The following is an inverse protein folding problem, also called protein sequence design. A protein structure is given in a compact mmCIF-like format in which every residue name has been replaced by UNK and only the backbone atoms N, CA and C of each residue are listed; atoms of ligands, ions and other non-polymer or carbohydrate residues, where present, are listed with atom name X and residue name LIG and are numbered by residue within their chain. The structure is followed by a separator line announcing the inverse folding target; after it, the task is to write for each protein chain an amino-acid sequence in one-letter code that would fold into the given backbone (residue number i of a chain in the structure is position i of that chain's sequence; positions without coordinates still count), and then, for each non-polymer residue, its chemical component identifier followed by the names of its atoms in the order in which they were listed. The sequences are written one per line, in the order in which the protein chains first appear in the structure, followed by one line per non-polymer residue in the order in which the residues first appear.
data_IF_331330777267
#
_entry.id   IF_331330777267
#
_cell.length_a   1.000
_cell.length_b   1.000
_cell.length_c   1.000
_cell.angle_alpha   90.00
_cell.angle_beta   90.00
_cell.angle_gamma   90.00
#
_symmetry.space_group_name_H-M   'P 1'
#
loop_
_entity.id
_entity.type
_entity.pdbx_description
1 polymer ?
#
# COMPACT_ATOMS: atom_id res chain seq x y z
N UNK A 1 1.57 1.00 27.14
CA UNK A 1 3.05 0.56 25.94
C UNK A 1 2.78 -0.34 25.59
N UNK A 2 2.03 -1.83 26.01
CA UNK A 2 1.61 -2.83 25.60
C UNK A 2 0.52 -2.66 24.28
N UNK A 3 -0.41 -1.98 24.73
CA UNK A 3 -1.35 -1.88 23.74
C UNK A 3 -0.93 -1.20 22.78
N UNK A 4 -0.08 0.11 22.77
CA UNK A 4 0.45 0.73 21.98
C UNK A 4 1.10 -0.25 20.70
N UNK A 5 1.71 -1.54 20.93
CA UNK A 5 2.65 -2.05 20.14
C UNK A 5 1.72 -3.10 19.74
N UNK A 6 0.57 -3.54 20.53
CA UNK A 6 -0.35 -4.45 20.21
C UNK A 6 -1.29 -3.83 18.54
N UNK A 7 -1.33 -2.33 18.80
CA UNK A 7 -2.08 -1.24 17.86
C UNK A 7 -0.96 -1.13 16.62
N UNK A 8 0.25 -1.15 16.46
CA UNK A 8 1.28 -0.90 15.38
C UNK A 8 1.34 -2.12 15.21
N UNK A 9 1.58 -3.40 15.83
CA UNK A 9 2.17 -4.67 15.08
C UNK A 9 0.34 -4.93 14.25
N UNK A 10 -0.77 -4.64 14.65
CA UNK A 10 -2.33 -4.74 13.81
C UNK A 10 -1.69 -4.21 12.51
N UNK A 11 -1.33 -3.01 12.67
CA UNK A 11 -1.21 -2.56 11.06
C UNK A 11 -0.27 -2.69 10.35
N UNK A 12 1.06 -3.21 10.95
CA UNK A 12 2.30 -3.40 10.51
C UNK A 12 1.41 -5.20 9.65
N UNK A 13 0.81 -5.93 10.27
CA UNK A 13 0.07 -7.26 9.89
C UNK A 13 -0.61 -6.77 8.83
N UNK A 14 -1.74 -5.40 8.33
CA UNK A 14 -2.62 -5.60 7.28
C UNK A 14 -1.89 -5.10 6.38
N UNK A 15 -0.59 -4.16 6.39
CA UNK A 15 0.13 -3.29 5.42
C UNK A 15 1.12 -3.71 4.85
N UNK A 16 2.01 -4.58 5.73
CA UNK A 16 2.86 -5.60 5.42
C UNK A 16 3.44 -6.64 4.19
N UNK A 17 2.00 -7.36 4.19
CA UNK A 17 1.55 -8.37 3.13
C UNK A 17 1.20 -7.80 1.99
N UNK A 18 0.74 -6.99 1.77
CA UNK A 18 -0.04 -5.98 0.47
C UNK A 18 1.72 -6.09 -0.91
N UNK A 19 2.50 -6.00 -0.65
CA UNK A 19 3.25 -5.84 -1.64
C UNK A 19 3.67 -7.29 -1.99
N UNK A 20 3.97 -8.36 -1.36
CA UNK A 20 4.10 -9.67 -1.49
C UNK A 20 3.01 -10.26 -2.04
N UNK A 21 1.57 -9.91 -1.46
CA UNK A 21 -0.09 -10.34 -2.55
C UNK A 21 0.26 -9.45 -3.72
N UNK A 22 0.63 -8.49 -4.41
CA UNK A 22 0.58 -8.09 -5.97
C UNK A 22 1.62 -8.95 -6.53
N UNK A 23 2.99 -9.03 -5.96
CA UNK A 23 3.74 -9.75 -6.66
C UNK A 23 3.64 -11.34 -6.84
N UNK A 24 2.81 -11.80 -6.24
CA UNK A 24 1.70 -12.80 -6.85
C UNK A 24 1.36 -12.45 -8.00
N UNK A 25 0.57 -11.36 -7.98
CA UNK A 25 -0.46 -11.99 -9.01
C UNK A 25 0.58 -10.73 -9.87
N UNK A 26 0.67 -9.76 -10.34
CA UNK A 26 1.30 -9.16 -11.09
C UNK A 26 2.13 -10.12 -12.45
N UNK A 27 3.05 -10.79 -11.56
CA UNK A 27 3.81 -11.42 -12.76
C UNK A 27 3.09 -12.44 -13.73
N UNK A 28 2.16 -13.90 -12.64
CA UNK A 28 1.56 -14.29 -12.72
C UNK A 28 -0.02 -13.89 -13.80
N UNK A 29 -0.35 -12.87 -14.26
CA UNK A 29 -1.40 -12.34 -14.63
C UNK A 29 -2.47 -12.94 -15.49
N UNK A 30 -1.76 -13.51 -16.46
CA UNK A 30 -2.10 -14.22 -17.74
C UNK A 30 -2.57 -15.36 -17.19
N UNK A 31 -1.84 -16.54 -16.09
CA UNK A 31 -2.50 -17.70 -15.68
C UNK A 31 -3.84 -17.47 -14.25
N UNK A 32 -3.70 -16.24 -13.75
CA UNK A 32 -4.57 -15.82 -12.52
C UNK A 32 -6.33 -15.31 -13.67
N UNK A 33 -5.87 -14.68 -15.09
CA UNK A 33 -6.75 -14.51 -15.40
C UNK A 33 -8.41 -14.84 -15.21
N UNK A 34 -8.12 -16.28 -15.98
CA UNK A 34 -9.62 -17.30 -15.69
C UNK A 34 -9.64 -17.52 -14.30
N UNK A 35 -8.98 -17.10 -13.61
CA UNK A 35 -8.86 -17.63 -12.10
C UNK A 35 -9.27 -16.70 -11.04
N UNK A 36 -9.75 -15.70 -11.34
CA UNK A 36 -9.49 -14.17 -10.49
C UNK A 36 -10.21 -14.84 -8.92
N UNK A 37 -11.00 -15.63 -8.31
CA UNK A 37 -11.65 -15.57 -7.41
C UNK A 37 -10.33 -16.36 -6.22
N UNK A 38 -9.87 -17.35 -7.26
CA UNK A 38 -9.23 -18.26 -6.66
C UNK A 38 -7.24 -17.38 -6.36
N UNK A 39 -6.77 -16.38 -7.45
CA UNK A 39 -6.39 -15.92 -6.90
C UNK A 39 -5.75 -14.81 -5.92
N UNK A 40 -7.08 -14.05 -5.79
CA UNK A 40 -7.50 -12.86 -4.67
C UNK A 40 -7.41 -14.21 -3.23
N UNK A 41 -7.90 -15.46 -3.14
CA UNK A 41 -8.06 -16.58 -2.10
C UNK A 41 -6.44 -16.28 -1.80
N UNK A 42 -5.78 -17.32 -3.12
CA UNK A 42 -4.08 -17.95 -2.79
C UNK A 42 -3.27 -16.88 -2.15
N UNK A 43 -2.94 -15.77 -3.32
CA UNK A 43 -2.63 -14.60 -2.84
C UNK A 43 -2.88 -13.73 -1.39
N UNK A 44 -3.80 -13.71 -1.00
CA UNK A 44 -4.36 -13.58 0.17
C UNK A 44 -3.88 -14.03 1.01
N UNK A 45 -4.10 -15.62 1.33
CA UNK A 45 -4.02 -16.45 2.13
C UNK A 45 -2.16 -16.67 2.36
N UNK A 46 -1.21 -16.62 0.83
CA UNK A 46 -0.24 -16.98 1.13
C UNK A 46 0.60 -15.62 2.11
N UNK A 47 0.42 -14.02 1.22
CA UNK A 47 0.74 -13.30 1.73
C UNK A 47 0.29 -12.65 2.82
N UNK A 48 -0.39 -12.81 3.83
CA UNK A 48 -0.75 -12.27 4.69
C UNK A 48 -0.28 -13.77 6.36
N UNK A 49 -0.81 -15.29 5.53
CA UNK A 49 0.47 -16.09 6.32
C UNK A 49 1.75 -15.99 6.55
N UNK A 50 2.40 -15.37 5.71
CA UNK A 50 3.61 -15.12 5.07
C UNK A 50 3.84 -13.92 5.91
N UNK A 51 3.34 -13.02 5.76
CA UNK A 51 3.02 -11.72 6.89
C UNK A 51 3.29 -11.89 8.76
N UNK A 52 2.34 -12.96 8.81
CA UNK A 52 2.09 -13.00 10.03
C UNK A 52 3.08 -13.52 10.70
N UNK A 53 3.98 -15.01 10.05
CA UNK A 53 5.15 -15.82 9.73
C UNK A 53 6.29 -14.81 10.59
N UNK A 54 6.41 -13.52 9.44
CA UNK A 54 7.76 -12.83 9.38
C UNK A 54 6.88 -12.18 11.16
N UNK A 55 6.50 -11.49 11.68
CA UNK A 55 5.59 -10.14 12.19
C UNK A 55 5.86 -11.17 13.32
N UNK A 56 5.81 -12.90 13.99
CA UNK A 56 6.27 -13.61 14.72
C UNK A 56 7.13 -13.86 14.96
N UNK A 57 8.06 -13.87 14.37
CA UNK A 57 9.75 -14.36 14.18
C UNK A 57 10.15 -13.19 14.64
N UNK A 58 9.61 -11.65 13.91
CA UNK A 58 10.63 -10.32 14.66
C UNK A 58 9.65 -10.03 15.56
N UNK A 59 8.68 -10.63 16.46
CA UNK A 59 8.09 -10.28 17.29
C UNK A 59 8.71 -9.24 18.48
N UNK A 60 10.29 -10.24 18.62
CA UNK A 60 11.05 -9.08 19.91
C UNK A 60 11.33 -8.26 19.69
N UNK A 61 11.57 -7.40 18.23
CA UNK A 61 11.66 -5.84 17.39
C UNK A 61 10.75 -5.06 17.99
N UNK A 62 9.32 -5.78 18.22
CA UNK A 62 8.27 -4.96 18.55
C UNK A 62 7.90 -4.86 20.32
N UNK A 63 8.69 -5.81 21.28
CA UNK A 63 8.40 -6.45 22.31
C UNK A 63 9.54 -5.68 23.29
N UNK A 64 10.78 -5.51 22.68
CA UNK A 64 11.82 -5.08 23.25
C UNK A 64 12.28 -3.84 22.75
N UNK A 65 11.56 -2.77 22.61
CA UNK A 65 11.62 -1.43 22.28
C UNK A 65 11.78 -0.52 23.06
N UNK A 66 12.17 0.84 23.34
CA UNK A 66 12.04 1.93 24.42
C UNK A 66 10.31 2.34 24.39
N UNK A 67 10.71 3.26 24.76
CA UNK A 67 9.27 3.74 24.85
C UNK A 67 9.50 5.13 23.97
N UNK A 68 8.21 4.83 22.91
CA UNK A 68 8.18 6.34 21.99
C UNK A 68 7.75 7.59 22.80
N UNK A 69 8.24 8.34 21.69
CA UNK A 69 7.98 9.66 22.71
C UNK A 69 6.67 10.37 22.83
N UNK A 70 6.08 10.91 23.41
CA UNK A 70 4.73 11.66 23.30
C UNK A 70 4.81 12.09 21.78
N UNK A 71 5.72 12.75 21.34
CA UNK A 71 5.32 13.38 19.74
C UNK A 71 5.38 12.10 18.94
N UNK A 72 6.07 11.14 18.65
CA UNK A 72 6.32 9.69 18.21
C UNK A 72 4.53 9.50 18.30
N UNK A 73 4.26 9.50 19.52
CA UNK A 73 2.78 8.52 19.97
C UNK A 73 1.79 9.66 18.69
N UNK A 74 1.64 10.54 18.92
CA UNK A 74 0.12 12.24 18.04
C UNK A 74 0.86 11.88 16.94
N UNK A 75 2.27 11.90 16.30
CA UNK A 75 2.57 11.96 14.90
C UNK A 75 1.92 10.60 14.25
N UNK A 76 2.59 9.31 14.82
CA UNK A 76 2.13 8.01 14.68
C UNK A 76 0.76 7.64 14.41
N UNK A 77 -0.01 8.28 15.28
CA UNK A 77 -1.84 8.19 16.01
C UNK A 77 -2.00 8.79 14.29
N UNK A 78 -1.78 10.36 14.09
CA UNK A 78 -2.17 10.84 12.89
C UNK A 78 -1.90 10.31 11.71
N UNK A 79 -0.83 9.82 11.56
CA UNK A 79 -0.24 9.10 10.47
C UNK A 79 -0.81 7.81 9.67
N UNK A 80 -1.74 7.22 11.10
CA UNK A 80 -2.53 6.18 11.07
C UNK A 80 -3.72 6.41 10.51
N UNK A 81 -4.31 8.25 11.11
CA UNK A 81 -5.79 8.40 10.84
C UNK A 81 -5.78 9.01 9.37
N UNK A 82 -4.46 9.45 8.68
CA UNK A 82 -4.41 9.73 7.03
C UNK A 82 -4.42 8.25 6.25
N UNK A 83 -4.13 7.24 6.63
CA UNK A 83 -4.15 5.94 6.35
C UNK A 83 -5.67 5.35 5.98
N UNK A 84 -6.62 5.72 7.36
CA UNK A 84 -7.81 5.07 7.71
C UNK A 84 -8.84 6.15 6.16
N UNK A 85 -8.47 7.74 6.72
CA UNK A 85 -9.13 8.65 5.84
C UNK A 85 -9.32 7.69 4.26
N UNK A 86 -7.91 7.54 3.57
CA UNK A 86 -7.14 7.60 2.34
C UNK A 86 -8.04 5.98 2.02
N UNK A 87 -7.95 5.20 2.80
CA UNK A 87 -8.84 4.05 2.90
C UNK A 87 -10.33 4.13 2.49
N UNK A 88 -10.54 4.33 3.17
CA UNK A 88 -12.33 4.41 3.44
C UNK A 88 -12.31 5.12 1.94
N UNK A 89 -11.74 6.73 1.61
CA UNK A 89 -11.94 7.18 0.34
C UNK A 89 -11.55 6.53 -0.97
N UNK A 90 -10.71 5.55 -0.93
CA UNK A 90 -10.36 4.75 -2.09
C UNK A 90 -11.56 3.94 -2.04
N UNK A 91 -11.81 2.77 -1.12
CA UNK A 91 -12.95 1.89 -1.04
C UNK A 91 -14.58 2.24 -1.60
N UNK A 92 -14.44 3.66 -1.11
CA UNK A 92 -16.04 4.44 -1.76
C UNK A 92 -15.59 4.31 -3.49
N UNK A 93 -14.94 4.86 -3.33
CA UNK A 93 -14.85 5.31 -5.05
C UNK A 93 -14.28 3.88 -5.98
N UNK A 94 -13.65 3.11 -5.32
CA UNK A 94 -13.36 1.68 -6.35
C UNK A 94 -14.21 0.82 -5.76
N UNK A 95 -14.86 0.42 -5.15
CA UNK A 95 -15.42 -0.74 -4.57
C UNK A 95 -14.29 -1.65 -3.64
N UNK A 96 -14.48 -2.43 -2.67
CA UNK A 96 -13.62 -3.67 -2.40
C UNK A 96 -12.84 -4.52 -3.14
N UNK A 97 -13.72 -4.99 -4.25
CA UNK A 97 -13.18 -5.66 -5.02
C UNK A 97 -12.22 -5.05 -6.45
N UNK A 98 -12.61 -4.19 -6.37
CA UNK A 98 -11.28 -3.53 -7.37
C UNK A 98 -10.24 -3.01 -6.55
N UNK A 99 -10.13 -2.79 -5.14
CA UNK A 99 -8.87 -3.00 -4.48
C UNK A 99 -8.17 -4.28 -4.37
N UNK A 100 -8.63 -5.18 -4.63
CA UNK A 100 -8.18 -6.44 -4.50
C UNK A 100 -7.93 -6.73 -6.21
N UNK A 101 -8.05 -6.36 -6.82
CA UNK A 101 -7.35 -6.17 -8.57
C UNK A 101 -8.21 -7.12 -9.33
N UNK A 102 -10.05 -7.17 -9.00
CA UNK A 102 -10.50 -7.82 -9.55
C UNK A 102 -10.75 -7.73 -11.20
N UNK A 103 -10.78 -6.07 -11.10
CA UNK A 103 -10.64 -5.10 -12.47
C UNK A 103 -9.09 -5.63 -13.46
N UNK A 104 -8.14 -5.79 -12.91
CA UNK A 104 -7.46 -5.90 -13.27
C UNK A 104 -6.76 -7.19 -13.73
N UNK A 105 -7.32 -8.21 -13.08
CA UNK A 105 -7.35 -9.44 -13.41
C UNK A 105 -7.87 -9.75 -14.59
N UNK A 106 -9.43 -9.34 -14.15
CA UNK A 106 -10.18 -9.78 -15.70
C UNK A 106 -10.09 -9.05 -16.79
N UNK A 107 -9.04 -8.09 -16.30
CA UNK A 107 -8.64 -7.18 -17.96
C UNK A 107 -10.29 -6.13 -18.49
N UNK A 108 -11.13 -6.44 -17.30
CA UNK A 108 -12.26 -5.21 -17.62
C UNK A 108 -12.41 -4.33 -16.93
N UNK A 109 -12.65 -2.97 -17.50
CA UNK A 109 -13.28 -1.88 -16.50
C UNK A 109 -12.71 -0.92 -17.41
N UNK A 110 -13.56 0.28 -16.72
CA UNK A 110 -12.11 1.80 -17.66
C UNK A 110 -11.01 2.36 -16.51
N UNK A 111 -10.35 3.02 -16.85
CA UNK A 111 -9.75 4.28 -16.70
C UNK A 111 -10.14 4.76 -15.46
N UNK A 112 -9.77 4.89 -13.43
CA UNK A 112 -10.45 5.78 -13.04
C UNK A 112 -9.62 6.56 -12.80
N UNK A 113 -9.63 8.02 -12.71
CA UNK A 113 -8.42 9.28 -12.37
C UNK A 113 -10.08 10.38 -11.96
N UNK A 114 -11.04 9.83 -11.30
CA UNK A 114 -11.78 10.60 -10.52
C UNK A 114 -11.33 10.51 -9.21
N UNK A 115 -11.78 11.74 -8.44
CA UNK A 115 -11.71 11.85 -6.80
C UNK A 115 -10.54 11.67 -6.10
N UNK A 116 -9.81 10.91 -5.73
CA UNK A 116 -8.90 11.07 -5.21
C UNK A 116 -7.50 11.13 -6.36
N UNK A 117 -8.00 10.04 -7.35
CA UNK A 117 -7.33 9.69 -8.42
C UNK A 117 -6.82 10.82 -9.56
N UNK A 118 -7.75 11.89 -9.20
CA UNK A 118 -7.45 13.13 -9.85
C UNK A 118 -6.13 14.05 -9.36
N UNK A 119 -5.82 13.38 -7.69
CA UNK A 119 -4.91 14.62 -7.55
C UNK A 119 -3.62 13.60 -6.99
N UNK A 120 -3.49 12.09 -6.67
CA UNK A 120 -2.35 11.63 -6.73
C UNK A 120 -3.22 10.30 -7.30
N UNK A 121 -1.67 9.86 -8.17
CA UNK A 121 -2.20 8.28 -8.64
C UNK A 121 -2.15 7.12 -7.82
N UNK A 122 -1.58 6.75 -6.59
CA UNK A 122 -1.39 5.83 -5.83
C UNK A 122 -1.61 6.22 -4.19
N UNK A 123 -3.05 6.89 -4.40
CA UNK A 123 -3.72 7.43 -2.84
C UNK A 123 -3.81 5.75 -1.65
N UNK A 124 -3.81 4.62 -2.40
CA UNK A 124 -3.74 3.70 -1.69
C UNK A 124 -2.33 3.28 -0.79
N UNK A 125 -0.74 3.59 -1.59
CA UNK A 125 0.21 3.07 -1.30
C UNK A 125 0.61 4.60 -0.77
N UNK A 126 0.59 5.65 -0.56
CA UNK A 126 0.13 6.45 0.05
C UNK A 126 -0.28 6.60 1.37
N UNK A 127 -1.00 6.04 1.76
CA UNK A 127 -1.89 5.78 3.24
C UNK A 127 -1.06 4.54 3.69
N UNK A 128 -0.59 3.59 3.03
CA UNK A 128 0.07 2.00 3.41
C UNK A 128 1.47 2.50 3.87
N UNK A 129 1.82 3.66 3.07
CA UNK A 129 3.12 4.16 3.97
C UNK A 129 2.79 5.03 5.10
N UNK A 130 2.22 5.89 5.27
CA UNK A 130 1.48 6.54 6.12
C UNK A 130 1.21 5.30 7.50
N UNK A 131 0.21 4.47 7.53
CA UNK A 131 0.29 3.56 8.28
C UNK A 131 1.54 2.68 8.77
N UNK A 132 2.02 2.55 8.06
CA UNK A 132 3.80 1.61 8.14
C UNK A 132 4.34 2.38 9.15
N UNK A 133 4.69 3.94 8.22
CA UNK A 133 5.62 5.00 9.33
C UNK A 133 4.52 5.14 10.84
N UNK A 134 3.51 4.99 10.94
CA UNK A 134 3.09 5.36 12.03
C UNK A 134 3.36 4.33 13.02
N UNK A 135 3.20 3.12 12.61
CA UNK A 135 3.21 1.88 13.33
C UNK A 135 4.45 1.67 13.85
N UNK A 136 5.96 2.26 13.05
CA UNK A 136 6.89 2.21 13.44
C UNK A 136 7.14 3.10 14.74
N UNK A 137 6.90 4.31 14.46
CA UNK A 137 6.59 5.77 15.52
C UNK A 137 5.97 4.82 16.62
N UNK A 138 5.06 4.57 17.04
CA UNK A 138 3.95 3.96 17.75
C UNK A 138 5.26 2.35 18.49
N UNK A 139 5.58 1.88 17.83
CA UNK A 139 6.40 0.75 18.39
C UNK A 139 7.63 1.40 18.92
N UNK A 140 8.34 2.45 18.76
CA UNK A 140 9.51 2.95 19.26
C UNK A 140 10.69 1.94 19.16
N UNK A 141 10.92 1.35 17.67
CA UNK A 141 11.65 0.75 17.66
C UNK A 141 12.75 0.82 16.44
N UNK A 142 14.30 1.30 16.18
CA UNK A 142 14.78 1.95 14.91
C UNK A 142 14.88 0.68 14.25
N UNK A 143 15.02 -0.38 14.50
CA UNK A 143 15.07 -2.00 13.44
C UNK A 143 14.17 -2.05 12.46
N UNK A 144 13.18 -1.31 12.95
CA UNK A 144 11.59 -1.19 11.94
C UNK A 144 11.85 -0.71 10.90
N UNK A 145 12.26 1.17 11.14
CA UNK A 145 13.01 0.99 10.01
C UNK A 145 13.85 0.88 8.83
N UNK A 146 14.45 -0.27 8.77
CA UNK A 146 15.48 -1.02 7.61
C UNK A 146 14.31 -1.65 7.50
N UNK A 147 13.29 -2.36 7.86
CA UNK A 147 12.43 -3.26 7.36
C UNK A 147 11.37 -2.11 6.68
N UNK A 148 10.73 -1.25 6.65
CA UNK A 148 10.10 -0.66 6.19
C UNK A 148 10.92 0.12 4.83
N UNK A 149 12.12 0.43 5.19
CA UNK A 149 12.61 0.94 3.65
C UNK A 149 12.71 -0.38 2.71
N UNK A 150 12.78 -1.85 3.04
CA UNK A 150 12.69 -2.54 2.24
C UNK A 150 11.78 -2.89 1.90
N UNK A 151 10.84 -2.92 2.57
CA UNK A 151 8.99 -2.98 2.20
C UNK A 151 8.87 -1.98 1.13
N UNK A 152 9.24 -0.86 1.49
CA UNK A 152 9.17 0.66 0.40
C UNK A 152 9.63 0.39 -0.95
N UNK A 153 10.91 -0.41 -1.19
CA UNK A 153 11.58 -0.74 -2.24
C UNK A 153 10.53 -1.87 -3.33
N UNK A 154 9.80 -2.92 -2.29
CA UNK A 154 8.96 -3.77 -2.88
C UNK A 154 7.72 -2.97 -3.03
N UNK A 155 6.89 -2.66 -2.17
CA UNK A 155 6.29 -1.34 -2.67
C UNK A 155 6.17 -0.98 -4.10
N UNK A 156 7.46 0.04 -4.04
CA UNK A 156 7.89 0.96 -5.53
C UNK A 156 7.78 -0.32 -6.55
N UNK A 157 8.79 -1.31 -6.37
CA UNK A 157 8.76 -2.83 -8.08
C UNK A 157 6.67 -2.78 -8.10
N UNK A 158 6.29 -3.15 -7.05
CA UNK A 158 4.98 -3.46 -7.68
C UNK A 158 4.12 -2.06 -8.04
N UNK A 159 4.04 -0.67 -7.87
CA UNK A 159 3.81 0.47 -8.24
C UNK A 159 4.07 0.26 -9.69
N UNK A 160 5.44 0.14 -10.08
CA UNK A 160 6.38 -0.05 -11.23
C UNK A 160 5.68 -1.08 -12.54
N UNK A 161 4.78 -2.40 -11.84
CA UNK A 161 4.28 -3.12 -12.83
C UNK A 161 3.04 -2.73 -12.71
N UNK A 162 2.52 -2.05 -12.15
CA UNK A 162 1.02 -1.30 -11.92
C UNK A 162 1.41 -0.44 -13.21
N UNK A 163 1.94 0.70 -12.95
CA UNK A 163 2.36 1.40 -14.03
C UNK A 163 2.24 1.18 -15.62
N UNK A 164 3.17 -0.11 -15.55
CA UNK A 164 3.36 -0.55 -16.90
C UNK A 164 2.32 -1.48 -17.46
N UNK A 165 1.13 -2.10 -16.55
CA UNK A 165 0.24 -2.54 -16.99
C UNK A 165 -1.33 -1.74 -17.44
N UNK A 166 -0.92 -0.47 -16.63
CA UNK A 166 -1.54 0.48 -17.27
C UNK A 166 -1.35 0.75 -18.39
N UNK A 167 -0.57 1.66 -18.29
CA UNK A 167 -0.08 1.73 -20.04
C UNK A 167 -0.25 0.84 -21.26
N UNK A 168 0.48 -0.29 -20.85
CA UNK A 168 0.02 -1.55 -22.02
C UNK A 168 -1.73 -1.56 -22.46
N UNK A 169 -2.12 -1.45 -21.16
CA UNK A 169 -3.55 -1.26 -21.59
C UNK A 169 -4.49 0.08 -21.63
N UNK A 170 -4.17 0.96 -21.79
CA UNK A 170 -4.72 2.56 -21.93
C UNK A 170 -4.12 3.32 -23.06
N UNK A 171 -2.97 3.11 -23.31
CA UNK A 171 -1.71 3.73 -23.73
C UNK A 171 -1.98 5.10 -23.97
N UNK A 172 -1.90 6.37 -24.66
CA UNK A 172 -1.98 7.69 -24.36
C UNK A 172 -2.70 8.26 -23.60
N UNK A 173 -3.85 7.30 -23.32
CA UNK A 173 -4.88 8.15 -21.95
C UNK A 173 -4.34 7.90 -20.64
N UNK A 174 -2.82 6.91 -20.57
CA UNK A 174 -3.09 6.51 -19.18
C UNK A 174 -1.41 7.66 -18.88
N UNK A 175 -0.84 7.77 -20.40
CA UNK A 175 0.80 8.57 -20.54
C UNK A 175 0.14 10.07 -19.97
N UNK A 176 -1.00 10.38 -20.37
CA UNK A 176 -1.48 12.15 -20.50
C UNK A 176 -2.35 11.99 -19.39
N UNK A 177 -2.80 11.36 -18.43
CA UNK A 177 -2.87 11.31 -17.15
C UNK A 177 -1.78 11.50 -15.77
N UNK A 178 -1.16 10.65 -16.49
CA UNK A 178 0.95 10.45 -15.40
C UNK A 178 1.53 11.65 -15.83
N UNK A 179 0.87 12.59 -16.83
CA UNK A 179 1.91 13.87 -17.10
C UNK A 179 0.83 14.60 -16.32
N UNK A 180 -0.21 14.76 -15.76
CA UNK A 180 -0.86 15.82 -15.05
C UNK A 180 -0.93 15.37 -13.45
N UNK A 181 -1.33 13.80 -13.13
CA UNK A 181 -1.25 13.42 -11.94
C UNK A 181 0.09 12.45 -11.62
N UNK A 182 0.35 13.54 -10.01
CA UNK A 182 1.49 13.36 -8.87
C UNK A 182 1.38 11.81 -8.61
N UNK A 183 2.25 10.91 -8.83
CA UNK A 183 2.52 9.72 -7.61
C UNK A 183 1.76 9.44 -6.23
N UNK A 184 1.99 10.13 -5.67
CA UNK A 184 2.01 10.24 -4.10
C UNK A 184 1.30 11.33 -3.44
N UNK A 185 2.38 12.36 -3.95
CA UNK A 185 1.96 13.63 -2.94
C UNK A 185 1.01 14.82 -4.02
N UNK A 186 -0.01 15.30 -3.47
CA UNK A 186 -0.72 16.09 -4.24
C UNK A 186 -0.05 17.52 -4.82
N UNK A 187 1.29 17.56 -4.24
CA UNK A 187 2.11 18.74 -4.61
C UNK A 187 2.41 18.45 -6.42
N UNK A 188 2.26 19.27 -7.10
CA UNK A 188 2.87 19.76 -8.09
C UNK A 188 4.41 20.00 -7.74
N UNK A 189 5.22 19.88 -7.55
CA UNK A 189 6.95 20.15 -7.63
C UNK A 189 7.20 21.09 -8.68
N UNK A 190 6.91 22.16 -8.62
CA UNK A 190 7.26 23.34 -9.88
C UNK A 190 7.79 22.18 -11.10
N UNK A 191 6.98 22.38 -12.30
CA UNK A 191 7.08 22.43 -13.47
C UNK A 191 6.81 23.41 -13.91
N UNK A 192 7.35 24.66 -14.00
CA UNK A 192 7.47 25.98 -14.76
C UNK A 192 7.31 25.42 -16.40
N UNK A 193 6.48 24.98 -17.31
CA UNK A 193 6.54 24.85 -18.70
C UNK A 193 6.43 26.48 -18.49
N UNK A 194 7.26 27.11 -19.67
CA UNK A 194 7.67 28.33 -20.32
C UNK A 194 7.05 27.70 -21.82
#
# INVERSE_FOLDING_TARGET
MRLLRAFAGFFLFIELPVPIYWLIIHPFKSFWRNRVRAAVWIAGLTAWTAGGVLLWICRSLLLTATPPSWFAIVAGLALIGVEMYLFVRVERELGAWRLVGHAELAGTGEMFSGGLYARVRHPRYTGMFCAAVGAALLAGTPRLWAILAVWWVFALMVIRLEERELTARFGAAYAAYRKRVPAFLPFRLWNREK
#
